data_IF_388693638709
#
_entry.id   IF_388693638709
#
_cell.length_a   1.000
_cell.length_b   1.000
_cell.length_c   1.000
_cell.angle_alpha   90.00
_cell.angle_beta   90.00
_cell.angle_gamma   90.00
#
_symmetry.space_group_name_H-M   'P 1'
#
loop_
_entity.id
_entity.type
_entity.pdbx_description
1 polymer ?
#
# COMPACT_ATOMS: atom_id res chain seq x y z
N UNK A 1 -16.59 23.15 1.67
CA UNK A 1 -15.85 22.84 0.61
C UNK A 1 -15.61 21.20 0.26
N UNK A 2 -16.71 20.49 -0.68
CA UNK A 2 -16.64 19.52 -1.05
C UNK A 2 -15.49 18.90 -2.09
N UNK A 3 -14.49 18.21 -2.05
CA UNK A 3 -13.18 18.00 -2.85
C UNK A 3 -13.93 16.49 -3.38
N UNK A 4 -13.63 16.46 -4.58
CA UNK A 4 -14.00 15.10 -5.49
C UNK A 4 -12.43 14.45 -5.34
N UNK A 5 -12.72 12.90 -5.18
CA UNK A 5 -11.54 12.41 -5.44
C UNK A 5 -11.92 11.19 -5.72
N UNK A 6 -10.92 10.32 -7.16
CA UNK A 6 -11.09 9.33 -7.13
C UNK A 6 -10.11 7.87 -7.29
N UNK A 7 -10.70 6.69 -6.82
CA UNK A 7 -9.48 5.60 -6.94
C UNK A 7 -8.55 5.44 -8.50
N UNK A 8 -7.67 6.28 -8.10
CA UNK A 8 -6.17 5.96 -9.60
C UNK A 8 -5.84 4.75 -9.50
N UNK A 9 -5.63 4.10 -8.40
CA UNK A 9 -4.75 3.00 -8.68
C UNK A 9 -4.92 1.62 -7.43
N UNK A 10 -6.03 0.61 -7.50
CA UNK A 10 -6.12 -0.49 -6.74
C UNK A 10 -6.01 -1.83 -7.39
N UNK A 11 -6.21 -2.63 -6.71
CA UNK A 11 -6.22 -4.42 -7.23
C UNK A 11 -7.34 -4.83 -8.10
N UNK A 12 -8.52 -3.80 -7.63
CA UNK A 12 -9.86 -4.37 -7.98
C UNK A 12 -10.01 -3.32 -9.17
N UNK A 13 -9.00 -2.27 -9.50
CA UNK A 13 -9.12 -1.62 -11.08
C UNK A 13 -9.08 0.30 -10.54
N UNK A 14 -9.69 1.01 -11.22
CA UNK A 14 -9.82 2.46 -11.65
C UNK A 14 -10.98 3.23 -11.29
N UNK A 15 -11.34 4.04 -10.75
CA UNK A 15 -12.85 4.96 -11.11
C UNK A 15 -13.21 4.79 -9.61
N UNK A 16 -14.98 5.00 -9.78
CA UNK A 16 -15.31 6.12 -8.93
C UNK A 16 -15.35 7.48 -8.34
N UNK A 17 -16.73 8.11 -7.89
CA UNK A 17 -16.44 9.54 -8.03
C UNK A 17 -16.83 9.95 -6.41
N UNK A 18 -16.02 10.09 -5.25
CA UNK A 18 -16.09 9.88 -4.59
C UNK A 18 -15.86 11.52 -3.77
N UNK A 19 -17.00 12.33 -3.44
CA UNK A 19 -17.63 13.69 -2.56
C UNK A 19 -16.96 13.56 -0.75
N UNK A 20 -16.05 13.73 -0.42
CA UNK A 20 -15.76 14.33 0.88
C UNK A 20 -15.16 15.78 0.98
N UNK A 21 -14.92 16.08 2.75
CA UNK A 21 -14.22 17.19 2.71
C UNK A 21 -13.12 16.40 3.26
N UNK A 22 -12.40 15.56 3.53
CA UNK A 22 -12.00 15.06 4.04
C UNK A 22 -11.15 13.94 2.81
N UNK A 23 -9.99 13.88 2.85
CA UNK A 23 -9.68 12.66 2.23
C UNK A 23 -9.61 11.04 2.57
N UNK A 24 -9.24 11.32 3.93
CA UNK A 24 -9.69 10.00 4.21
C UNK A 24 -10.95 9.80 4.09
N UNK A 25 -12.01 10.32 4.42
CA UNK A 25 -13.65 10.58 4.52
C UNK A 25 -13.71 9.45 3.01
N UNK A 26 -13.35 10.42 1.75
CA UNK A 26 -13.21 9.92 0.57
C UNK A 26 -12.49 8.31 0.39
N UNK A 27 -11.66 8.17 0.85
CA UNK A 27 -11.22 7.00 1.49
C UNK A 27 -12.11 5.82 2.04
N UNK A 28 -12.23 6.15 3.08
CA UNK A 28 -13.38 4.81 3.68
C UNK A 28 -14.18 4.61 3.19
N UNK A 29 -15.24 5.68 1.58
CA UNK A 29 -16.39 5.34 1.31
C UNK A 29 -16.00 4.57 0.39
N UNK A 30 -14.26 4.88 -0.52
CA UNK A 30 -13.94 4.07 -1.54
C UNK A 30 -13.35 2.76 -1.45
N UNK A 31 -12.87 2.20 0.14
CA UNK A 31 -12.51 1.32 0.67
C UNK A 31 -13.82 0.20 0.84
N UNK A 32 -14.56 0.82 1.29
CA UNK A 32 -15.91 -0.01 1.64
C UNK A 32 -16.91 -0.56 -0.17
N UNK A 33 -16.33 -0.05 -1.32
CA UNK A 33 -17.03 -0.11 -2.45
C UNK A 33 -16.00 -1.39 -3.02
N UNK A 34 -14.68 -0.78 -2.48
CA UNK A 34 -13.50 -2.22 -3.35
C UNK A 34 -13.93 -3.62 -2.49
N UNK A 35 -14.39 -3.34 -1.10
CA UNK A 35 -14.84 -5.06 -0.53
C UNK A 35 -15.72 -5.17 -1.04
N UNK A 36 -16.63 -4.52 -1.40
CA UNK A 36 -18.00 -4.99 -2.26
C UNK A 36 -17.71 -5.52 -3.54
N UNK A 37 -17.11 -4.80 -4.37
CA UNK A 37 -16.25 -5.22 -5.60
C UNK A 37 -15.79 -6.68 -5.61
N UNK A 38 -14.40 -7.05 -4.44
CA UNK A 38 -14.01 -8.05 -4.22
C UNK A 38 -14.97 -8.94 -3.79
N UNK A 39 -15.66 -9.13 -2.86
CA UNK A 39 -17.22 -10.09 -2.43
C UNK A 39 -17.38 -10.47 -3.55
N UNK A 40 -18.05 -9.69 -4.75
CA UNK A 40 -18.54 -9.82 -5.71
C UNK A 40 -17.53 -10.53 -7.38
N UNK A 41 -16.57 -10.99 -6.89
CA UNK A 41 -15.29 -11.20 -7.54
C UNK A 41 -14.81 -12.38 -6.71
N UNK A 42 -13.93 -13.19 -8.01
CA UNK A 42 -12.86 -14.12 -7.52
C UNK A 42 -11.94 -14.20 -6.57
N UNK A 43 -11.88 -12.77 -5.84
CA UNK A 43 -10.40 -12.51 -5.30
C UNK A 43 -10.94 -12.50 -3.74
N UNK A 44 -11.98 -12.92 -3.27
CA UNK A 44 -13.17 -12.42 -2.15
C UNK A 44 -12.03 -13.32 -0.95
N UNK A 45 -10.96 -13.71 -0.64
CA UNK A 45 -10.29 -13.88 -0.15
C UNK A 45 -9.13 -13.11 0.52
N UNK A 46 -9.25 -12.10 0.08
CA UNK A 46 -7.47 -10.77 0.45
C UNK A 46 -8.35 -9.62 1.90
N UNK A 47 -8.31 -9.91 2.71
CA UNK A 47 -8.33 -9.44 4.08
C UNK A 47 -7.92 -7.84 3.76
N UNK A 48 -6.95 -7.52 2.86
CA UNK A 48 -6.27 -6.01 2.77
C UNK A 48 -5.98 -5.23 1.20
N UNK A 49 -6.66 -4.57 1.41
CA UNK A 49 -6.52 -4.05 0.10
C UNK A 49 -5.09 -2.60 -0.01
N UNK A 50 -4.46 -2.27 -0.71
CA UNK A 50 -3.98 -1.39 -1.18
C UNK A 50 -4.52 -0.38 -2.07
N UNK A 51 -5.09 0.70 -2.14
CA UNK A 51 -5.13 1.37 -3.28
C UNK A 51 -4.87 2.79 -2.99
N UNK A 52 -4.40 3.73 -4.00
CA UNK A 52 -4.24 5.23 -4.53
C UNK A 52 -5.49 5.83 -4.95
N UNK A 53 -5.66 7.14 -4.07
CA UNK A 53 -6.62 8.03 -4.35
C UNK A 53 -6.01 9.39 -5.10
N UNK A 54 -6.71 9.60 -6.03
CA UNK A 54 -6.29 10.85 -6.65
C UNK A 54 -7.38 12.23 -6.44
N UNK A 55 -6.85 13.43 -5.77
CA UNK A 55 -7.88 14.54 -6.06
C UNK A 55 -8.33 15.02 -7.31
N UNK A 56 -9.50 15.11 -7.78
CA UNK A 56 -9.78 15.41 -9.31
C UNK A 56 -10.88 16.77 -9.16
N UNK A 57 -11.02 17.22 -8.28
CA UNK A 57 -11.66 18.92 -8.36
C UNK A 57 -10.97 19.65 -9.40
N UNK A 58 -12.12 20.38 -9.76
CA UNK A 58 -11.49 21.28 -10.90
C UNK A 58 -10.38 22.17 -10.05
N UNK A 59 -9.37 22.28 -10.82
CA UNK A 59 -8.71 23.59 -10.82
C UNK A 59 -7.90 22.83 -9.85
N UNK A 60 -8.05 21.88 -8.99
CA UNK A 60 -6.46 21.29 -8.20
C UNK A 60 -5.74 20.31 -8.50
N UNK A 61 -4.35 21.13 -7.24
CA UNK A 61 -3.01 20.10 -7.88
C UNK A 61 -2.86 18.28 -8.07
N UNK A 62 -4.10 18.11 -7.95
CA UNK A 62 -4.32 16.75 -8.57
C UNK A 62 -3.26 15.52 -7.80
N UNK A 63 -3.14 16.03 -6.44
CA UNK A 63 -3.03 15.11 -5.58
C UNK A 63 -3.30 13.41 -5.39
N UNK A 64 -1.84 12.85 -5.16
CA UNK A 64 -2.32 11.17 -4.76
C UNK A 64 -2.27 10.68 -3.50
N UNK A 65 -2.62 10.22 -2.87
CA UNK A 65 -3.07 9.79 -1.65
C UNK A 65 -2.47 8.15 -1.57
N UNK A 66 -2.71 7.57 -0.96
CA UNK A 66 -2.36 6.30 -0.87
C UNK A 66 -2.91 5.67 0.48
N UNK A 67 -3.52 4.93 0.13
CA UNK A 67 -4.06 4.15 1.85
C UNK A 67 -3.96 2.83 1.39
N UNK A 68 -3.96 1.81 3.01
CA UNK A 68 -4.12 0.91 3.44
C UNK A 68 -5.20 0.33 3.52
N UNK A 69 -6.41 -0.62 3.43
CA UNK A 69 -7.82 -0.66 3.84
C UNK A 69 -7.52 -2.13 4.68
N UNK A 70 -8.01 -2.80 5.80
CA UNK A 70 -8.20 -4.14 6.56
C UNK A 70 -9.10 -4.32 6.83
N UNK A 71 -10.00 -5.46 6.49
CA UNK A 71 -11.21 -5.70 7.14
C UNK A 71 -11.49 -6.58 8.30
N UNK A 72 -11.30 -6.16 9.20
CA UNK A 72 -11.71 -6.95 10.45
C UNK A 72 -12.75 -7.08 11.02
N UNK A 73 -13.02 -8.39 11.36
CA UNK A 73 -14.33 -8.91 11.67
C UNK A 73 -14.31 -8.82 13.30
N UNK A 74 -16.12 -8.24 13.00
CA UNK A 74 -16.32 -7.70 14.35
C UNK A 74 -16.88 -8.75 15.45
N UNK A 75 -17.02 -8.82 16.45
CA UNK A 75 -17.07 -9.71 17.44
C UNK A 75 -18.40 -10.21 17.99
N UNK A 76 -19.25 -9.12 17.81
CA UNK A 76 -20.65 -9.00 17.25
C UNK A 76 -21.26 -8.17 16.06
N UNK A 77 -21.88 -9.02 15.36
CA UNK A 77 -22.06 -8.38 13.91
C UNK A 77 -23.76 -7.24 14.61
N UNK A 78 -23.25 -6.09 13.89
CA UNK A 78 -24.53 -5.08 13.54
C UNK A 78 -25.45 -5.62 12.50
N UNK A 79 -26.44 -5.51 13.27
CA UNK A 79 -28.00 -6.08 12.65
C UNK A 79 -28.71 -4.35 12.32
N UNK A 80 -28.66 -3.54 11.27
CA UNK A 80 -29.31 -2.45 10.55
C UNK A 80 -30.76 -2.85 10.36
N UNK A 81 -31.55 -2.35 10.74
CA UNK A 81 -32.94 -2.66 9.68
C UNK A 81 -33.16 -1.17 9.36
N UNK A 82 -33.14 -1.03 7.68
CA UNK A 82 -33.32 0.11 7.38
C UNK A 82 -34.53 -0.53 6.00
N UNK A 83 -35.44 0.23 6.13
CA UNK A 83 -36.84 0.70 5.46
C UNK A 83 -37.03 -1.08 4.93
N UNK A 84 -37.06 -2.58 5.88
CA UNK A 84 -37.45 -3.23 6.06
C UNK A 84 -36.66 -4.56 5.81
N UNK A 85 -35.21 -3.99 5.13
CA UNK A 85 -34.37 -5.36 5.01
C UNK A 85 -33.27 -4.86 6.02
N UNK A 86 -33.17 -6.66 6.44
CA UNK A 86 -31.71 -6.44 7.32
C UNK A 86 -30.62 -6.72 6.80
N UNK A 87 -29.34 -5.91 7.00
CA UNK A 87 -28.52 -5.42 6.35
C UNK A 87 -27.64 -5.51 7.80
N UNK A 88 -26.99 -7.05 7.60
CA UNK A 88 -25.75 -7.61 8.86
C UNK A 88 -24.49 -7.23 8.39
N UNK A 89 -23.71 -6.18 9.04
CA UNK A 89 -22.45 -5.81 8.71
C UNK A 89 -21.68 -6.62 9.95
N UNK A 90 -21.10 -7.68 9.40
CA UNK A 90 -19.95 -8.79 9.83
C UNK A 90 -18.83 -8.03 9.74
N UNK A 91 -18.59 -6.48 9.44
CA UNK A 91 -16.74 -6.38 9.37
C UNK A 91 -17.08 -4.98 9.68
N UNK A 92 -15.82 -4.41 10.13
CA UNK A 92 -15.15 -3.20 10.29
C UNK A 92 -14.23 -2.97 9.13
N UNK A 93 -14.36 -1.50 8.62
CA UNK A 93 -12.79 -1.16 7.51
C UNK A 93 -11.96 -0.53 8.00
N UNK A 94 -10.73 -0.73 8.49
CA UNK A 94 -10.05 0.13 9.03
C UNK A 94 -8.86 0.94 8.14
N UNK A 95 -8.49 1.90 7.65
CA UNK A 95 -7.58 2.67 6.85
C UNK A 95 -6.54 3.34 7.59
N UNK A 96 -5.64 2.89 6.96
CA UNK A 96 -4.39 3.83 7.54
C UNK A 96 -3.87 4.37 6.15
N UNK A 97 -3.50 5.70 6.36
CA UNK A 97 -2.48 6.27 5.20
C UNK A 97 -1.00 5.83 5.37
N UNK A 98 -0.65 5.27 4.40
CA UNK A 98 0.82 5.13 4.00
C UNK A 98 1.34 5.95 3.73
N UNK A 99 1.59 7.28 4.52
CA UNK A 99 1.65 9.14 4.48
C UNK A 99 1.47 9.41 2.82
N UNK A 100 1.84 10.53 2.55
CA UNK A 100 2.02 11.35 1.51
C UNK A 100 2.46 10.99 0.29
N UNK A 101 1.44 10.11 -0.80
CA UNK A 101 2.12 9.64 -2.06
C UNK A 101 3.34 10.33 -2.34
N UNK A 102 4.77 9.90 -2.70
CA UNK A 102 5.82 10.31 -3.06
C UNK A 102 5.01 10.66 -4.69
N UNK A 103 5.37 12.31 -4.89
CA UNK A 103 4.81 12.52 -6.62
C UNK A 103 5.75 11.95 -7.39
N UNK A 104 6.53 11.02 -7.03
CA UNK A 104 7.14 10.45 -8.50
C UNK A 104 7.52 9.23 -8.34
N UNK A 105 6.40 8.12 -9.17
CA UNK A 105 7.29 7.00 -9.84
C UNK A 105 8.82 6.79 -9.00
N UNK A 106 9.42 7.97 -9.13
CA UNK A 106 11.12 7.90 -8.85
C UNK A 106 10.91 7.44 -7.42
N UNK A 107 10.50 8.36 -6.70
CA UNK A 107 10.32 7.96 -5.09
C UNK A 107 9.35 6.90 -4.74
N UNK A 108 8.58 6.18 -5.09
CA UNK A 108 7.95 4.92 -5.36
C UNK A 108 9.09 3.69 -5.92
N UNK A 109 10.15 4.04 -6.62
CA UNK A 109 11.32 2.94 -6.61
C UNK A 109 12.15 2.96 -5.49
N UNK A 110 12.46 4.49 -5.06
CA UNK A 110 13.24 4.38 -4.29
C UNK A 110 13.01 4.07 -2.55
N UNK A 111 11.63 3.97 -2.36
CA UNK A 111 10.99 3.47 -1.16
C UNK A 111 10.97 1.95 -1.42
N UNK A 112 10.67 1.37 -2.05
CA UNK A 112 10.84 -0.29 -2.50
C UNK A 112 12.28 -0.93 -2.43
N UNK A 113 13.71 0.23 -2.83
CA UNK A 113 14.58 -0.54 -2.45
C UNK A 113 15.08 0.09 -1.01
N UNK A 114 14.23 0.87 -0.03
CA UNK A 114 14.80 0.94 1.54
C UNK A 114 13.98 -0.26 2.06
N UNK A 115 13.16 -0.81 2.02
CA UNK A 115 12.21 -1.66 3.24
C UNK A 115 12.79 -3.40 2.87
N UNK A 116 13.29 -3.67 2.25
CA UNK A 116 13.61 -4.92 2.08
C UNK A 116 15.17 -5.48 1.63
N UNK A 117 16.29 -6.08 2.46
CA UNK A 117 17.13 -6.33 2.13
C UNK A 117 17.69 -6.40 3.55
N UNK A 118 17.43 -7.71 4.47
CA UNK A 118 18.48 -8.53 5.28
C UNK A 118 19.65 -8.70 4.37
N UNK A 119 20.80 -8.26 3.82
CA UNK A 119 21.43 -9.00 2.92
C UNK A 119 21.92 -10.19 3.22
N UNK A 120 21.71 -10.90 2.02
CA UNK A 120 21.98 -12.38 2.17
C UNK A 120 23.54 -12.26 2.46
N UNK A 121 24.06 -13.26 3.48
CA UNK A 121 25.57 -13.23 4.10
C UNK A 121 25.98 -13.65 2.79
N UNK A 122 27.59 -13.50 2.94
CA UNK A 122 28.25 -13.52 2.15
C UNK A 122 28.60 -14.83 1.67
N UNK A 123 28.97 -15.81 0.60
CA UNK A 123 29.33 -17.03 0.45
C UNK A 123 30.16 -17.15 1.14
N UNK A 124 30.57 -18.49 1.66
CA UNK A 124 32.42 -19.31 2.62
C UNK A 124 33.81 -18.25 2.14
N UNK A 125 34.49 -17.54 2.60
CA UNK A 125 35.52 -17.37 2.01
C UNK A 125 35.82 -15.94 1.52
N UNK A 126 34.33 -15.47 1.41
CA UNK A 126 34.30 -14.32 0.68
C UNK A 126 33.30 -12.80 1.91
N UNK A 127 34.27 -11.81 2.11
CA UNK A 127 33.99 -10.74 2.73
C UNK A 127 33.07 -9.70 2.34
N UNK A 128 32.15 -8.81 3.15
CA UNK A 128 31.76 -7.45 2.36
C UNK A 128 32.82 -6.63 2.45
N UNK A 129 32.77 -5.70 1.48
CA UNK A 129 32.88 -4.60 1.53
C UNK A 129 32.01 -3.47 2.23
N UNK A 130 32.35 -2.92 2.93
CA UNK A 130 31.66 -1.58 3.92
C UNK A 130 31.46 -0.23 2.61
N UNK A 131 32.06 -0.25 1.38
CA UNK A 131 32.15 1.00 0.65
C UNK A 131 31.16 0.45 -0.51
N UNK A 132 31.21 -0.26 -0.99
CA UNK A 132 30.62 -0.88 -1.93
C UNK A 132 29.30 -1.81 -2.11
N UNK A 133 29.17 -2.60 -0.59
CA UNK A 133 28.44 -3.32 -0.72
C UNK A 133 28.46 -4.46 -1.32
N UNK A 134 29.10 -5.10 -2.05
CA UNK A 134 29.63 -6.28 -2.42
C UNK A 134 30.68 -7.42 -1.94
N UNK A 135 30.40 -8.20 -2.41
CA UNK A 135 31.35 -9.66 -1.45
C UNK A 135 32.36 -9.79 -2.55
N UNK A 136 33.81 -9.55 -1.83
CA UNK A 136 34.74 -9.83 -2.51
C UNK A 136 35.45 -11.04 -1.58
N UNK A 137 36.34 -11.71 -3.00
CA UNK A 137 37.18 -13.13 -1.72
C UNK A 137 38.02 -12.36 -1.23
N UNK A 138 38.16 -12.98 -0.07
CA UNK A 138 39.27 -12.40 1.03
C UNK A 138 41.11 -12.78 -0.22
N UNK A 139 41.86 -12.03 -0.50
CA UNK A 139 42.86 -12.30 -0.95
C UNK A 139 43.84 -13.17 0.53
N UNK A 140 44.00 -14.37 -0.05
CA UNK A 140 45.64 -14.72 0.74
C UNK A 140 46.71 -13.83 0.52
N UNK A 141 47.17 -13.42 1.86
CA UNK A 141 48.84 -12.72 1.34
C UNK A 141 49.28 -13.78 0.42
N UNK A 142 49.96 -13.69 -0.74
CA UNK A 142 50.92 -13.94 -1.70
C UNK A 142 52.28 -13.24 -0.92
N UNK A 143 52.75 -14.08 -0.19
CA UNK A 143 53.79 -13.85 0.57
C UNK A 143 55.01 -13.08 -0.63
N UNK A 144 55.46 -11.71 -0.78
CA UNK A 144 56.00 -11.83 -1.63
C UNK A 144 57.16 -12.26 -1.37
N UNK A 145 57.94 -12.96 -2.63
CA UNK A 145 59.25 -13.62 -2.82
C UNK A 145 60.28 -12.22 -2.59
N UNK A 146 61.24 -12.15 -1.30
CA UNK A 146 62.65 -11.10 -1.16
C UNK A 146 63.10 -11.22 -2.68
N UNK A 147 63.28 -10.21 -2.75
CA UNK A 147 64.59 -10.04 -4.20
C UNK A 147 65.85 -10.91 -4.25
#
# INVERSE_FOLDING_TARGET
MTNTYTVYKSLMGTGGVYKSSSPMSAAKKAASRLFKKMDDSRSSGLKVIHFAMRETTRGSAKKVFKYVAKRVELANPVVLNIKGKEVVYRYKIDIKSDGEAPDTSREIRAKAKKSTGAKKPCAAGKVRNAVTGRCRKVASKSAKKPC
#
